data_IF_838537273300
#
_entry.id   IF_838537273300
#
_cell.length_a   1.000
_cell.length_b   1.000
_cell.length_c   1.000
_cell.angle_alpha   90.00
_cell.angle_beta   90.00
_cell.angle_gamma   90.00
#
_symmetry.space_group_name_H-M   'P 1'
#
loop_
_entity.id
_entity.type
_entity.pdbx_description
1 polymer ?
#
# COMPACT_ATOMS: atom_id res chain seq x y z
N UNK A 1 -29.59 46.10 -11.78
CA UNK A 1 -28.66 45.27 -12.53
C UNK A 1 -27.16 45.97 -11.85
N UNK A 2 -26.56 45.26 -11.29
CA UNK A 2 -25.16 45.67 -10.32
C UNK A 2 -24.56 44.80 -9.68
N UNK A 3 -23.74 43.62 -10.33
CA UNK A 3 -22.50 42.92 -9.44
C UNK A 3 -21.82 43.86 -8.98
N UNK A 4 -21.68 43.60 -8.23
CA UNK A 4 -20.70 44.48 -7.40
C UNK A 4 -19.74 43.61 -7.26
N UNK A 5 -18.57 44.12 -8.15
CA UNK A 5 -16.87 43.36 -7.91
C UNK A 5 -16.66 43.10 -6.76
N UNK A 6 -17.06 42.12 -5.83
CA UNK A 6 -16.75 41.68 -4.54
C UNK A 6 -15.19 40.98 -5.09
N UNK A 7 -13.96 41.06 -4.41
CA UNK A 7 -12.88 40.26 -4.94
C UNK A 7 -12.78 39.17 -4.59
N UNK A 8 -13.70 38.48 -4.15
CA UNK A 8 -13.66 36.78 -4.05
C UNK A 8 -14.26 36.46 -5.43
N UNK A 9 -15.15 37.43 -6.21
CA UNK A 9 -15.42 36.69 -7.63
C UNK A 9 -14.68 36.75 -8.84
N UNK A 10 -13.98 37.62 -8.40
CA UNK A 10 -12.48 37.70 -9.74
C UNK A 10 -11.33 36.59 -9.51
N UNK A 11 -11.21 36.55 -8.42
CA UNK A 11 -10.15 35.32 -7.69
C UNK A 11 -10.91 33.80 -8.26
N UNK A 12 -11.94 33.53 -8.23
CA UNK A 12 -12.64 32.17 -8.38
C UNK A 12 -12.63 31.71 -10.34
N UNK A 13 -13.29 33.06 -10.93
CA UNK A 13 -13.18 32.80 -12.49
C UNK A 13 -11.59 32.84 -12.76
N UNK A 14 -10.78 33.55 -12.24
CA UNK A 14 -9.45 33.52 -12.62
C UNK A 14 -8.59 31.48 -12.66
N UNK A 15 -9.32 31.28 -11.39
CA UNK A 15 -9.19 29.43 -10.98
C UNK A 15 -10.01 29.03 -12.04
N UNK A 16 -10.97 29.11 -12.26
CA UNK A 16 -12.06 28.44 -13.76
C UNK A 16 -11.61 28.48 -15.35
N UNK A 17 -10.55 29.75 -15.22
CA UNK A 17 -9.83 30.02 -16.51
C UNK A 17 -8.69 28.81 -16.33
N UNK A 18 -7.93 28.96 -15.32
CA UNK A 18 -6.48 27.84 -15.21
C UNK A 18 -7.63 26.49 -15.40
N UNK A 19 -8.32 26.24 -14.38
CA UNK A 19 -9.39 24.70 -14.82
C UNK A 19 -9.55 24.62 -15.94
N UNK A 20 -10.54 25.27 -17.25
CA UNK A 20 -10.72 24.93 -18.57
C UNK A 20 -9.18 24.56 -19.62
N UNK A 21 -7.77 25.17 -18.45
CA UNK A 21 -6.82 25.00 -19.47
C UNK A 21 -5.69 23.46 -18.74
N UNK A 22 -6.54 23.26 -17.95
CA UNK A 22 -6.59 21.82 -17.33
C UNK A 22 -6.65 20.72 -18.32
N UNK A 23 -5.88 19.81 -18.55
CA UNK A 23 -5.83 18.53 -18.92
C UNK A 23 -5.42 17.09 -18.12
N UNK A 24 -5.12 17.86 -17.04
CA UNK A 24 -4.44 16.54 -16.03
C UNK A 24 -6.30 17.00 -14.81
N UNK A 25 -6.39 15.88 -14.42
CA UNK A 25 -7.24 15.72 -13.20
C UNK A 25 -6.44 15.98 -11.89
N UNK A 26 -5.25 15.33 -11.51
CA UNK A 26 -4.15 15.67 -10.63
C UNK A 26 -4.43 17.23 -10.24
N UNK A 27 -3.91 17.79 -11.54
CA UNK A 27 -4.10 19.45 -11.45
C UNK A 27 -5.04 20.05 -11.13
N UNK A 28 -6.54 19.61 -11.80
CA UNK A 28 -7.55 20.49 -11.12
C UNK A 28 -7.85 19.97 -9.73
N UNK A 29 -7.27 18.80 -9.16
CA UNK A 29 -7.61 18.23 -7.77
C UNK A 29 -7.00 19.35 -6.89
N UNK A 30 -5.28 19.40 -6.91
CA UNK A 30 -4.86 20.16 -6.25
C UNK A 30 -5.08 21.83 -6.38
N UNK A 31 -5.58 22.43 -7.83
CA UNK A 31 -6.16 23.40 -7.10
C UNK A 31 -7.65 23.46 -6.37
N UNK A 32 -8.14 22.74 -6.00
CA UNK A 32 -9.68 22.96 -5.53
C UNK A 32 -8.88 22.45 -4.33
N UNK A 33 -7.60 21.64 -3.73
CA UNK A 33 -7.24 21.55 -3.26
C UNK A 33 -6.84 22.39 -1.69
N UNK A 34 -6.13 23.31 -2.90
CA UNK A 34 -5.55 25.00 -2.21
C UNK A 34 -6.63 25.99 -1.84
N UNK A 35 -7.77 25.88 -2.93
CA UNK A 35 -8.78 26.91 -2.53
C UNK A 35 -9.56 26.80 -1.08
N UNK A 36 -9.69 28.30 -0.82
CA UNK A 36 -10.29 28.47 0.55
C UNK A 36 -11.50 28.22 0.38
N UNK A 37 -12.26 27.63 1.50
CA UNK A 37 -13.88 27.09 1.79
C UNK A 37 -14.46 28.04 0.85
N UNK A 38 -14.55 29.51 1.36
CA UNK A 38 -15.37 30.51 0.81
C UNK A 38 -15.03 30.16 -1.06
N UNK A 39 -14.35 29.96 -1.75
CA UNK A 39 -14.05 29.95 -3.10
C UNK A 39 -14.68 28.59 -4.17
N UNK A 40 -15.50 27.72 -3.28
CA UNK A 40 -15.60 26.47 -3.56
C UNK A 40 -17.05 26.42 -4.13
N UNK A 41 -17.60 27.31 -3.90
CA UNK A 41 -18.81 28.01 -4.24
C UNK A 41 -18.83 27.95 -5.68
N UNK A 42 -18.30 28.43 -6.59
CA UNK A 42 -17.27 28.60 -7.94
C UNK A 42 -16.94 27.52 -8.59
N UNK A 43 -16.51 26.36 -7.56
CA UNK A 43 -16.54 24.89 -7.82
C UNK A 43 -17.51 24.27 -8.51
N UNK A 44 -18.79 24.12 -7.18
CA UNK A 44 -19.86 23.83 -7.19
C UNK A 44 -20.71 24.85 -8.58
N UNK A 45 -20.75 25.82 -8.75
CA UNK A 45 -21.09 26.62 -9.62
C UNK A 45 -20.83 26.10 -11.43
N UNK A 46 -19.45 25.96 -10.95
CA UNK A 46 -19.00 25.11 -12.16
C UNK A 46 -19.52 23.65 -12.44
N UNK A 47 -20.16 23.20 -11.61
CA UNK A 47 -20.36 21.71 -11.66
C UNK A 47 -22.07 21.67 -11.95
N UNK A 48 -22.31 22.83 -11.55
CA UNK A 48 -24.19 22.90 -12.01
C UNK A 48 -24.15 23.47 -13.36
N UNK A 49 -23.20 24.09 -14.03
CA UNK A 49 -23.13 24.55 -15.30
C UNK A 49 -22.55 23.73 -16.40
N UNK A 50 -21.85 22.51 -15.96
CA UNK A 50 -21.41 21.30 -16.89
C UNK A 50 -23.14 20.55 -17.36
N UNK A 51 -23.77 20.94 -16.03
CA UNK A 51 -25.36 20.76 -16.64
C UNK A 51 -26.47 19.41 -15.54
N UNK A 52 -27.58 20.25 -15.36
CA UNK A 52 -28.54 19.33 -14.60
C UNK A 52 -29.26 18.16 -15.45
N UNK A 53 -29.04 18.34 -16.44
CA UNK A 53 -30.05 17.50 -17.56
C UNK A 53 -29.68 16.96 -18.59
N UNK A 54 -27.60 16.89 -18.50
CA UNK A 54 -27.52 15.63 -19.47
C UNK A 54 -26.67 14.49 -18.65
N UNK A 55 -26.26 13.44 -19.35
CA UNK A 55 -25.56 12.24 -18.03
C UNK A 55 -24.21 12.73 -18.11
N UNK A 56 -23.81 12.74 -17.09
CA UNK A 56 -22.40 12.99 -16.60
C UNK A 56 -21.35 12.29 -17.45
N UNK A 57 -20.32 13.44 -17.81
CA UNK A 57 -19.33 13.44 -18.86
C UNK A 57 -18.38 11.52 -18.71
N UNK A 58 -18.79 10.50 -19.66
CA UNK A 58 -18.12 9.80 -19.58
C UNK A 58 -16.83 9.38 -19.58
N UNK A 59 -16.05 9.14 -19.49
CA UNK A 59 -14.17 9.06 -19.45
C UNK A 59 -13.17 10.02 -20.08
N UNK A 60 -12.15 10.01 -19.85
CA UNK A 60 -10.92 11.04 -20.08
C UNK A 60 -11.54 11.79 -21.64
N UNK A 61 -12.56 11.67 -22.01
CA UNK A 61 -12.91 12.43 -23.78
C UNK A 61 -13.11 13.74 -23.81
N UNK A 62 -12.32 14.65 -23.21
CA UNK A 62 -12.40 15.91 -23.37
C UNK A 62 -11.97 16.81 -21.90
N UNK A 63 -11.89 18.27 -22.00
CA UNK A 63 -11.50 19.13 -21.12
C UNK A 63 -12.85 18.91 -19.81
N UNK A 64 -13.92 18.55 -20.35
CA UNK A 64 -14.71 18.47 -19.47
C UNK A 64 -15.12 17.58 -18.73
N UNK A 65 -14.86 16.69 -18.95
CA UNK A 65 -14.86 15.60 -18.25
C UNK A 65 -13.49 15.24 -17.28
N UNK A 66 -11.98 15.67 -17.85
CA UNK A 66 -11.22 16.01 -16.81
C UNK A 66 -11.76 17.04 -15.94
N UNK A 67 -12.07 18.67 -16.28
CA UNK A 67 -12.90 19.29 -14.97
C UNK A 67 -13.79 18.51 -14.10
N UNK A 68 -14.68 17.56 -14.70
CA UNK A 68 -15.77 17.35 -13.99
C UNK A 68 -15.48 16.31 -13.26
N UNK A 69 -14.30 14.98 -13.34
CA UNK A 69 -13.82 14.35 -12.33
C UNK A 69 -12.91 14.95 -11.52
N UNK A 70 -12.27 15.96 -11.81
CA UNK A 70 -11.15 16.16 -11.01
C UNK A 70 -12.06 17.43 -10.05
N UNK A 71 -13.03 17.82 -10.28
CA UNK A 71 -14.13 18.75 -9.29
C UNK A 71 -14.58 17.81 -8.31
N UNK A 72 -15.13 16.73 -8.88
CA UNK A 72 -16.27 15.73 -7.92
C UNK A 72 -15.25 15.44 -6.87
N UNK A 73 -13.91 14.67 -7.42
CA UNK A 73 -13.13 13.91 -6.61
C UNK A 73 -12.59 15.22 -5.59
N UNK A 74 -12.02 16.05 -5.85
CA UNK A 74 -11.47 17.20 -5.01
C UNK A 74 -12.71 17.41 -3.84
N UNK A 75 -13.40 18.17 -4.19
CA UNK A 75 -14.71 18.88 -3.94
C UNK A 75 -15.35 17.40 -2.81
N UNK A 76 -15.55 16.54 -3.19
CA UNK A 76 -15.85 15.72 -1.98
C UNK A 76 -14.91 15.19 -0.45
N UNK A 77 -14.11 15.19 -1.56
CA UNK A 77 -12.44 14.41 -0.80
C UNK A 77 -12.38 15.44 0.49
N UNK A 78 -13.06 16.93 -0.20
CA UNK A 78 -13.23 18.38 1.00
C UNK A 78 -14.37 18.30 1.61
N UNK A 79 -14.97 17.32 1.87
CA UNK A 79 -16.40 16.70 2.24
C UNK A 79 -17.51 17.96 2.38
N UNK A 80 -17.33 18.53 0.98
CA UNK A 80 -18.29 20.02 0.50
C UNK A 80 -19.79 19.12 0.47
N UNK A 81 -20.50 19.12 1.44
CA UNK A 81 -21.93 18.83 1.56
C UNK A 81 -23.05 18.94 0.65
N UNK A 82 -22.96 20.13 -0.07
CA UNK A 82 -23.82 21.11 -0.94
C UNK A 82 -23.84 20.46 -2.34
N UNK A 83 -22.57 19.82 -2.68
CA UNK A 83 -22.32 18.54 -3.87
C UNK A 83 -23.11 17.58 -3.97
N UNK A 84 -23.53 16.99 -2.44
CA UNK A 84 -24.74 15.74 -2.84
C UNK A 84 -26.02 15.82 -3.74
N UNK A 85 -26.50 17.06 -3.51
CA UNK A 85 -27.66 17.47 -4.65
C UNK A 85 -27.64 17.63 -5.73
N UNK A 86 -26.19 18.09 -6.55
CA UNK A 86 -25.88 17.76 -7.42
C UNK A 86 -25.54 16.64 -8.38
N UNK A 87 -24.96 15.53 -7.21
CA UNK A 87 -24.47 14.30 -7.59
C UNK A 87 -25.55 12.99 -7.79
N UNK A 88 -26.92 13.66 -6.60
CA UNK A 88 -28.24 12.81 -6.81
C UNK A 88 -28.46 13.72 -7.87
N UNK A 89 -28.20 14.05 -8.77
CA UNK A 89 -29.01 14.79 -10.05
C UNK A 89 -28.39 14.07 -11.32
N UNK A 90 -27.23 14.16 -11.11
CA UNK A 90 -25.96 13.11 -11.95
C UNK A 90 -26.73 11.58 -11.90
N UNK A 91 -26.65 11.27 -10.50
CA UNK A 91 -27.48 9.99 -10.56
C UNK A 91 -28.57 9.09 -10.55
N UNK A 92 -29.61 10.49 -10.94
CA UNK A 92 -31.18 10.19 -11.69
C UNK A 92 -30.74 9.68 -12.90
N UNK A 93 -29.68 9.84 -13.70
CA UNK A 93 -29.69 10.11 -15.36
C UNK A 93 -28.48 8.52 -15.54
N UNK A 94 -27.95 8.73 -14.88
CA UNK A 94 -27.01 7.90 -14.98
C UNK A 94 -26.37 7.25 -13.35
N UNK A 95 -27.42 6.31 -12.37
CA UNK A 95 -27.05 5.58 -11.66
C UNK A 95 -25.65 5.24 -11.08
N UNK A 96 -25.06 4.80 -12.10
CA UNK A 96 -23.96 3.88 -12.11
C UNK A 96 -22.43 4.45 -12.70
N UNK A 97 -22.50 5.78 -12.96
CA UNK A 97 -21.43 6.60 -13.34
C UNK A 97 -20.10 6.50 -12.01
N UNK A 98 -19.45 6.04 -12.78
CA UNK A 98 -18.31 5.97 -11.44
C UNK A 98 -17.65 7.29 -10.64
N UNK A 99 -17.18 8.15 -10.91
CA UNK A 99 -16.85 9.49 -10.85
C UNK A 99 -17.95 9.98 -9.86
N UNK A 100 -19.32 9.82 -9.93
CA UNK A 100 -20.42 10.18 -9.15
C UNK A 100 -21.11 9.46 -8.03
N UNK A 101 -20.47 7.85 -8.45
CA UNK A 101 -20.82 7.05 -7.13
C UNK A 101 -19.72 7.53 -5.99
N UNK A 102 -18.29 7.28 -6.47
CA UNK A 102 -17.51 7.68 -5.85
C UNK A 102 -17.57 9.06 -4.78
N UNK A 103 -18.14 9.85 -5.63
CA UNK A 103 -18.01 11.00 -5.03
C UNK A 103 -19.15 11.00 -3.81
N UNK A 104 -20.48 10.31 -3.78
CA UNK A 104 -21.82 10.23 -3.28
C UNK A 104 -21.47 9.23 -2.46
N UNK A 105 -20.86 8.38 -1.76
CA UNK A 105 -20.29 7.84 -1.24
C UNK A 105 -18.60 8.07 -0.34
N UNK A 106 -18.12 9.10 -0.55
CA UNK A 106 -17.26 9.77 -0.36
C UNK A 106 -17.58 10.78 0.75
N UNK A 107 -18.82 11.66 0.66
CA UNK A 107 -19.35 12.70 0.78
C UNK A 107 -20.08 11.51 2.20
N UNK A 108 -20.82 10.69 2.16
CA UNK A 108 -21.78 9.85 3.05
C UNK A 108 -22.63 10.35 3.58
N UNK A 109 -23.57 11.10 2.70
CA UNK A 109 -24.39 11.50 2.90
C UNK A 109 -26.04 10.07 2.95
N UNK A 110 -27.11 10.05 3.81
CA UNK A 110 -27.59 8.87 3.54
C UNK A 110 -28.68 8.65 2.72
N UNK A 111 -28.77 9.97 1.75
CA UNK A 111 -29.65 10.07 0.61
C UNK A 111 -28.88 9.30 -0.18
N UNK A 112 -27.57 9.04 -0.68
CA UNK A 112 -27.04 8.54 -1.41
C UNK A 112 -27.32 6.85 -1.22
N UNK A 113 -27.48 6.21 -0.25
CA UNK A 113 -27.51 5.19 -0.24
C UNK A 113 -28.15 4.05 -0.79
N UNK A 114 -29.32 4.36 -1.75
CA UNK A 114 -29.89 3.78 -2.77
C UNK A 114 -28.48 3.58 -4.31
N UNK A 115 -27.82 4.49 -4.50
CA UNK A 115 -27.46 4.89 -5.47
C UNK A 115 -25.71 3.51 -5.09
N UNK A 116 -25.20 4.10 -3.87
CA UNK A 116 -24.26 3.25 -3.28
C UNK A 116 -24.53 1.75 -3.29
N UNK A 117 -25.78 1.17 -3.15
CA UNK A 117 -26.06 0.10 -3.03
C UNK A 117 -26.19 -0.43 -4.36
N UNK A 118 -26.54 0.13 -4.91
CA UNK A 118 -27.13 -0.07 -6.73
C UNK A 118 -25.36 -0.37 -7.44
N UNK A 119 -24.40 0.43 -6.78
CA UNK A 119 -23.60 0.31 -7.35
C UNK A 119 -22.57 -0.78 -7.09
N UNK A 120 -22.84 -1.09 -5.91
CA UNK A 120 -22.05 -2.11 -5.35
C UNK A 120 -22.71 -3.89 -5.74
N UNK A 121 -24.06 -3.86 -6.36
CA UNK A 121 -24.76 -4.78 -6.96
C UNK A 121 -24.41 -5.02 -8.42
N UNK A 122 -24.09 -3.74 -9.04
CA UNK A 122 -23.39 -3.88 -10.06
C UNK A 122 -23.06 -4.91 -10.97
N UNK A 123 -22.62 -5.01 -12.08
CA UNK A 123 -21.36 -6.02 -12.66
C UNK A 123 -20.43 -5.80 -13.13
N UNK A 124 -20.47 -4.48 -13.18
CA UNK A 124 -18.98 -3.15 -13.67
C UNK A 124 -18.05 -3.83 -11.93
N UNK A 125 -17.31 -3.83 -12.64
CA UNK A 125 -15.60 -3.77 -11.02
C UNK A 125 -15.69 -2.64 -10.97
N UNK A 126 -15.46 -1.73 -11.68
CA UNK A 126 -15.00 -0.38 -11.77
C UNK A 126 -15.64 0.62 -11.16
N UNK A 127 -16.99 0.22 -11.21
CA UNK A 127 -18.53 0.66 -10.40
C UNK A 127 -18.27 0.69 -8.94
N UNK A 128 -18.03 -1.05 -8.48
CA UNK A 128 -18.14 -1.39 -7.66
C UNK A 128 -16.83 -1.11 -6.65
N UNK A 129 -16.23 -1.14 -7.05
CA UNK A 129 -14.58 -0.48 -6.66
C UNK A 129 -14.35 0.86 -6.27
N UNK A 130 -15.25 1.38 -7.18
CA UNK A 130 -15.47 3.41 -6.91
C UNK A 130 -16.43 3.27 -5.58
N UNK A 131 -17.55 2.86 -5.81
CA UNK A 131 -17.96 2.91 -4.34
C UNK A 131 -17.56 2.16 -3.07
N UNK A 132 -17.02 1.64 -2.96
CA UNK A 132 -16.32 1.06 -1.68
C UNK A 132 -14.69 1.63 -1.90
N UNK A 133 -14.33 2.56 -2.49
CA UNK A 133 -13.25 3.63 -2.62
C UNK A 133 -14.01 4.83 -1.88
N UNK A 134 -14.64 5.00 -1.88
CA UNK A 134 -15.65 6.31 -1.46
C UNK A 134 -16.15 6.05 -0.10
N UNK A 135 -16.66 4.77 0.04
CA UNK A 135 -17.05 3.97 1.78
C UNK A 135 -15.70 4.25 2.59
N UNK A 136 -14.81 4.00 1.82
CA UNK A 136 -13.36 3.48 2.68
C UNK A 136 -12.84 4.99 2.86
N UNK A 137 -12.46 6.03 1.95
CA UNK A 137 -12.30 7.43 2.32
C UNK A 137 -13.35 7.91 3.17
N UNK A 138 -15.14 7.76 3.06
CA UNK A 138 -16.00 8.15 4.05
C UNK A 138 -15.38 8.02 5.45
N UNK A 139 -14.89 6.70 5.59
CA UNK A 139 -14.61 6.38 6.95
C UNK A 139 -14.00 6.24 7.76
N UNK A 140 -12.43 6.79 7.16
CA UNK A 140 -11.05 7.77 7.29
C UNK A 140 -11.29 8.44 7.68
N UNK A 141 -11.86 9.46 7.14
CA UNK A 141 -12.27 10.85 7.59
C UNK A 141 -13.37 11.28 8.59
N UNK A 142 -14.19 10.01 9.13
CA UNK A 142 -15.52 10.42 9.54
C UNK A 142 -15.98 11.25 8.81
N UNK A 143 -16.29 11.11 7.50
CA UNK A 143 -17.65 11.40 6.74
C UNK A 143 -18.82 11.22 7.02
N UNK A 144 -19.54 11.83 6.27
CA UNK A 144 -20.99 11.17 5.91
C UNK A 144 -21.71 11.13 7.65
N UNK A 145 -22.97 11.30 7.34
CA UNK A 145 -24.38 11.16 8.99
C UNK A 145 -24.12 9.61 9.21
N UNK A 146 -24.45 9.42 10.56
CA UNK A 146 -24.54 8.36 11.30
C UNK A 146 -25.57 7.12 10.56
N UNK A 147 -26.67 7.70 9.89
CA UNK A 147 -27.05 6.54 8.75
C UNK A 147 -26.57 5.53 7.63
N UNK A 148 -25.98 6.69 7.33
CA UNK A 148 -24.73 6.05 5.37
C UNK A 148 -24.07 5.55 6.62
N UNK A 149 -22.79 5.44 7.68
CA UNK A 149 -21.88 4.74 7.81
C UNK A 149 -22.30 3.63 8.57
N UNK A 150 -23.48 3.27 9.69
CA UNK A 150 -24.10 2.30 9.75
C UNK A 150 -24.70 1.41 8.56
N UNK A 151 -25.16 1.72 7.80
CA UNK A 151 -25.90 1.22 6.50
C UNK A 151 -24.54 0.08 5.96
N UNK A 152 -23.65 1.84 5.22
CA UNK A 152 -22.35 0.98 4.77
C UNK A 152 -21.58 0.00 5.00
N UNK A 153 -21.40 0.25 6.35
CA UNK A 153 -21.26 -1.16 7.09
C UNK A 153 -21.67 -2.46 6.48
N UNK A 154 -23.13 -2.70 6.43
CA UNK A 154 -24.02 -3.63 6.30
C UNK A 154 -24.08 -4.39 4.47
N UNK A 155 -23.52 -2.78 3.61
CA UNK A 155 -23.84 -3.21 2.31
C UNK A 155 -22.22 -3.81 1.87
N UNK A 156 -21.26 -2.85 2.75
CA UNK A 156 -19.63 -3.80 1.75
C UNK A 156 -19.47 -5.19 2.36
N UNK A 157 -20.06 -5.53 3.63
CA UNK A 157 -20.28 -6.62 4.09
C UNK A 157 -20.79 -8.27 3.26
N UNK A 158 -22.52 -7.34 2.85
CA UNK A 158 -22.70 -8.07 2.04
C UNK A 158 -21.85 -8.31 0.54
N UNK A 159 -21.42 -7.22 -0.13
CA UNK A 159 -20.79 -7.31 -0.97
C UNK A 159 -19.11 -8.34 -0.64
N UNK A 160 -18.55 -8.29 0.14
CA UNK A 160 -17.55 -8.91 0.34
C UNK A 160 -18.16 -10.78 0.31
N UNK A 161 -19.36 -10.85 0.83
CA UNK A 161 -19.98 -12.24 0.86
C UNK A 161 -20.03 -12.74 -0.63
N UNK A 162 -20.59 -11.90 -1.27
CA UNK A 162 -20.57 -11.86 -2.94
C UNK A 162 -19.97 -12.65 -3.68
N UNK A 163 -20.16 -13.20 -5.04
CA UNK A 163 -19.48 -14.06 -5.36
C UNK A 163 -18.72 -12.76 -6.90
N UNK A 164 -18.90 -12.08 -7.00
CA UNK A 164 -18.80 -10.46 -7.47
C UNK A 164 -17.37 -10.06 -7.03
N UNK A 165 -16.17 -9.72 -8.17
CA UNK A 165 -15.08 -9.11 -7.91
C UNK A 165 -15.71 -8.08 -7.19
N UNK A 166 -14.56 -8.03 -6.35
CA UNK A 166 -14.41 -6.49 -5.66
C UNK A 166 -12.69 -6.17 -5.00
N UNK A 167 -12.33 -5.05 -4.98
CA UNK A 167 -11.18 -5.25 -4.08
C UNK A 167 -11.51 -5.11 -2.66
N UNK A 168 -11.14 -6.74 -2.39
CA UNK A 168 -11.08 -7.10 -1.35
C UNK A 168 -10.61 -6.59 0.06
N UNK A 169 -9.36 -6.12 -0.45
CA UNK A 169 -8.15 -5.36 0.70
C UNK A 169 -9.55 -3.73 0.76
N UNK A 170 -9.40 -3.66 0.49
CA UNK A 170 -10.09 -1.85 0.56
C UNK A 170 -11.57 -2.06 0.94
N UNK A 171 -12.31 -2.91 0.85
CA UNK A 171 -13.49 -3.52 1.70
C UNK A 171 -13.37 -3.73 3.08
N UNK A 172 -12.41 -4.58 3.44
CA UNK A 172 -11.91 -5.18 4.71
C UNK A 172 -11.44 -3.67 5.76
N UNK A 173 -10.63 -3.15 4.78
CA UNK A 173 -9.98 -1.88 5.68
C UNK A 173 -11.48 -1.00 5.85
N UNK A 174 -12.12 -0.67 5.03
CA UNK A 174 -13.31 0.09 5.17
C UNK A 174 -14.66 -0.72 6.47
N UNK A 175 -14.55 -1.80 6.28
CA UNK A 175 -15.65 -2.37 7.36
C UNK A 175 -14.37 -2.15 8.75
N UNK A 176 -13.62 -2.48 8.65
CA UNK A 176 -12.84 -2.01 10.11
C UNK A 176 -12.24 -0.61 11.04
N UNK A 177 -12.29 0.08 9.57
CA UNK A 177 -12.63 1.57 9.86
C UNK A 177 -13.98 2.03 10.45
N UNK A 178 -15.45 1.55 10.18
CA UNK A 178 -16.43 1.81 10.54
C UNK A 178 -17.19 1.34 11.39
N UNK A 179 -16.63 0.13 11.92
CA UNK A 179 -16.79 -0.26 12.83
C UNK A 179 -15.87 -1.71 12.98
N UNK A 180 -14.99 -2.14 13.78
CA UNK A 180 -13.85 -2.40 14.65
C UNK A 180 -13.86 -3.70 14.72
N UNK A 181 -14.91 -3.82 15.77
CA UNK A 181 -15.38 -4.51 16.82
C UNK A 181 -16.08 -5.34 15.56
N UNK A 182 -16.85 -5.27 15.52
CA UNK A 182 -18.25 -5.82 14.03
C UNK A 182 -17.40 -6.86 12.93
N UNK A 183 -16.38 -6.41 12.52
CA UNK A 183 -15.31 -6.21 11.51
C UNK A 183 -14.30 -7.23 11.41
N UNK A 184 -13.76 -7.08 12.56
CA UNK A 184 -13.08 -8.20 13.24
C UNK A 184 -13.36 -9.50 13.51
N UNK A 185 -14.80 -9.72 13.78
CA UNK A 185 -15.84 -11.09 14.50
C UNK A 185 -15.60 -11.57 12.63
N UNK A 186 -15.99 -10.43 11.76
CA UNK A 186 -16.88 -10.80 10.30
C UNK A 186 -15.29 -11.59 9.77
N UNK A 187 -14.45 -10.67 9.64
CA UNK A 187 -13.04 -10.95 8.78
C UNK A 187 -12.24 -12.23 9.75
N UNK A 188 -12.41 -12.46 10.80
CA UNK A 188 -11.84 -13.82 11.18
C UNK A 188 -12.57 -14.97 11.64
N UNK A 189 -14.04 -14.61 11.04
CA UNK A 189 -14.37 -15.98 10.55
C UNK A 189 -14.13 -16.95 9.40
N UNK A 190 -14.37 -18.61 10.31
CA UNK A 190 -13.87 -19.73 9.35
C UNK A 190 -14.02 -19.73 8.13
N UNK A 191 -15.16 -18.83 7.49
CA UNK A 191 -15.30 -18.21 6.04
C UNK A 191 -14.44 -17.57 5.27
N UNK A 192 -13.81 -16.30 6.09
CA UNK A 192 -13.31 -15.83 5.46
C UNK A 192 -11.14 -16.37 5.69
N UNK A 193 -11.12 -16.55 6.78
CA UNK A 193 -10.00 -17.16 6.51
C UNK A 193 -9.93 -18.46 6.59
N UNK A 194 -9.79 -18.84 5.71
CA UNK A 194 -9.71 -20.61 4.87
C UNK A 194 -8.57 -20.74 4.13
N UNK A 195 -8.15 -21.79 3.60
CA UNK A 195 -7.57 -21.68 2.22
C UNK A 195 -8.41 -21.80 1.39
N UNK A 196 -9.42 -22.00 1.23
CA UNK A 196 -10.20 -21.81 -0.05
C UNK A 196 -10.27 -20.53 -0.85
N UNK A 197 -10.16 -19.40 0.15
CA UNK A 197 -10.27 -17.49 0.13
C UNK A 197 -9.09 -17.81 -0.35
N UNK A 198 -9.20 -17.33 -2.48
CA UNK A 198 -8.29 -16.60 -2.90
C UNK A 198 -8.16 -15.17 -2.52
N UNK A 199 -8.66 -14.72 -1.99
CA UNK A 199 -8.11 -12.90 -1.61
C UNK A 199 -7.87 -13.18 0.24
N UNK A 200 -7.55 -14.54 0.40
CA UNK A 200 -6.84 -14.59 2.06
C UNK A 200 -5.53 -13.30 2.49
N UNK A 201 -4.65 -13.08 1.19
CA UNK A 201 -3.81 -12.76 1.72
C UNK A 201 -4.35 -11.21 2.05
N UNK A 202 -5.28 -10.37 1.01
CA UNK A 202 -5.62 -9.12 1.33
C UNK A 202 -6.79 -9.18 2.47
N UNK A 203 -7.33 -9.80 2.89
CA UNK A 203 -7.90 -9.48 4.56
C UNK A 203 -7.14 -10.22 5.22
N UNK A 204 -5.75 -11.29 5.23
CA UNK A 204 -5.18 -10.95 6.82
C UNK A 204 -3.99 -9.60 6.56
N UNK A 205 -4.12 -8.87 5.44
CA UNK A 205 -3.17 -7.48 5.08
C UNK A 205 -3.84 -6.72 5.81
N UNK A 206 -4.95 -6.24 5.74
CA UNK A 206 -6.04 -5.66 6.33
C UNK A 206 -6.13 -5.83 7.61
N UNK A 207 -6.23 -7.22 8.14
CA UNK A 207 -6.22 -7.64 9.65
C UNK A 207 -5.29 -6.72 10.49
N UNK A 208 -3.76 -6.85 9.80
CA UNK A 208 -2.73 -7.05 10.00
C UNK A 208 -2.47 -5.44 10.74
N UNK A 209 -2.83 -4.18 9.42
CA UNK A 209 -3.06 -2.71 9.49
C UNK A 209 -3.77 -2.56 10.09
N UNK A 210 -5.02 -3.36 10.55
CA UNK A 210 -5.81 -2.78 11.77
C UNK A 210 -5.21 -3.61 13.13
N UNK A 211 -4.68 -4.28 13.30
CA UNK A 211 -3.88 -5.25 14.67
C UNK A 211 -4.82 -5.64 15.15
N UNK A 212 -5.70 -6.16 14.22
CA UNK A 212 -6.88 -7.47 14.44
C UNK A 212 -5.89 -8.99 14.90
N UNK A 213 -6.21 -9.67 15.84
CA UNK A 213 -5.50 -10.65 16.05
C UNK A 213 -6.07 -11.93 15.38
N UNK A 214 -5.69 -12.88 15.41
CA UNK A 214 -6.49 -13.86 14.75
C UNK A 214 -6.27 -15.22 16.02
N UNK A 215 -7.22 -15.75 15.71
CA UNK A 215 -6.88 -17.14 17.02
C UNK A 215 -5.98 -17.83 16.57
N UNK A 216 -4.92 -18.55 17.84
CA UNK A 216 -3.95 -19.40 17.50
C UNK A 216 -4.40 -20.65 15.97
N UNK A 217 -5.57 -21.36 17.27
CA UNK A 217 -6.00 -22.43 16.50
C UNK A 217 -6.41 -22.35 15.04
N UNK A 218 -7.43 -21.16 14.34
CA UNK A 218 -7.74 -20.77 13.22
C UNK A 218 -6.47 -20.51 12.32
N UNK A 219 -5.45 -19.96 12.81
CA UNK A 219 -3.88 -19.75 12.08
C UNK A 219 -3.43 -21.15 11.77
N UNK A 220 -3.03 -22.00 12.25
CA UNK A 220 -2.13 -22.98 13.05
C UNK A 220 -3.20 -24.00 11.58
N UNK A 221 -4.68 -24.21 11.33
CA UNK A 221 -5.55 -24.83 10.79
C UNK A 221 -5.58 -24.58 9.13
N UNK A 222 -5.29 -23.36 9.11
CA UNK A 222 -5.46 -22.49 7.66
C UNK A 222 -3.61 -22.57 7.32
N UNK A 223 -2.56 -22.67 8.06
CA UNK A 223 -1.39 -22.86 7.64
C UNK A 223 -1.22 -24.66 7.43
N UNK A 224 -1.83 -25.72 7.90
CA UNK A 224 -1.92 -26.75 7.64
C UNK A 224 -2.56 -27.17 6.26
N UNK A 225 -3.60 -26.28 6.21
CA UNK A 225 -4.56 -26.66 4.75
C UNK A 225 -3.78 -25.94 3.46
N UNK A 226 -2.85 -24.91 3.80
CA UNK A 226 -2.39 -24.24 3.01
C UNK A 226 -0.90 -25.40 2.12
N UNK A 227 -0.36 -26.07 3.28
CA UNK A 227 0.75 -26.87 3.08
C UNK A 227 0.36 -28.11 1.83
N UNK A 228 -1.34 -28.38 1.64
CA UNK A 228 -1.94 -29.83 0.92
C UNK A 228 -2.25 -28.64 -0.82
N UNK A 229 -2.45 -27.51 -0.19
CA UNK A 229 -2.83 -27.16 -2.01
C UNK A 229 -1.07 -26.45 -2.48
N UNK A 230 -1.95 -26.46 -3.97
CA UNK A 230 -0.40 -26.25 -4.84
C UNK A 230 -0.12 -24.75 -4.55
N UNK A 231 1.41 -24.21 -4.49
CA UNK A 231 2.11 -22.87 -4.28
C UNK A 231 1.26 -22.15 -5.34
N UNK A 232 0.75 -21.09 -5.16
CA UNK A 232 0.88 -19.92 -5.93
C UNK A 232 1.00 -18.64 -5.48
N UNK A 233 0.56 -17.19 -6.25
CA UNK A 233 1.32 -16.06 -5.45
C UNK A 233 0.56 -15.74 -4.04
N UNK A 234 -0.91 -16.54 -4.50
CA UNK A 234 -1.89 -15.87 -3.17
C UNK A 234 -1.96 -16.71 -2.11
N UNK A 235 -1.26 -18.12 -2.15
CA UNK A 235 -1.39 -19.10 -0.97
C UNK A 235 0.41 -18.43 -0.69
N UNK A 236 1.15 -18.26 -1.03
CA UNK A 236 2.61 -17.95 -0.62
C UNK A 236 2.54 -16.47 0.41
N UNK A 237 1.14 -15.41 -0.42
CA UNK A 237 1.14 -14.15 0.57
C UNK A 237 0.25 -14.69 1.38
N UNK A 238 -0.85 -15.74 1.78
CA UNK A 238 -1.46 -15.91 2.41
C UNK A 238 -0.48 -16.70 3.89
N UNK A 239 0.39 -17.37 3.23
CA UNK A 239 1.27 -18.08 4.06
C UNK A 239 2.12 -17.12 5.11
N UNK A 240 3.12 -16.19 4.23
CA UNK A 240 3.69 -15.15 5.04
C UNK A 240 2.43 -14.39 6.31
N UNK A 241 1.26 -14.09 5.67
CA UNK A 241 0.81 -13.31 6.50
C UNK A 241 0.46 -14.01 8.02
N UNK A 242 0.03 -15.23 7.72
CA UNK A 242 -0.39 -16.33 8.70
C UNK A 242 1.03 -16.57 9.69
N UNK A 243 1.96 -16.75 9.28
CA UNK A 243 3.16 -16.50 10.02
C UNK A 243 3.84 -15.57 11.18
N UNK A 244 3.17 -14.52 10.17
CA UNK A 244 3.54 -13.38 11.37
C UNK A 244 2.43 -13.00 12.34
N UNK A 245 1.09 -13.35 11.48
CA UNK A 245 0.22 -12.97 12.77
C UNK A 245 0.44 -14.49 14.03
N UNK A 246 0.49 -15.68 13.76
CA UNK A 246 1.07 -16.55 14.46
C UNK A 246 2.13 -16.23 15.50
N UNK A 247 3.28 -15.80 15.12
CA UNK A 247 4.28 -15.21 15.88
C UNK A 247 3.64 -13.92 16.94
N UNK A 248 3.08 -13.33 16.54
CA UNK A 248 2.22 -12.79 17.65
C UNK A 248 1.15 -12.85 18.46
N UNK A 249 0.94 -14.58 18.30
CA UNK A 249 -0.38 -15.10 19.07
C UNK A 249 -0.01 -16.69 20.15
N UNK A 250 0.78 -17.26 19.63
CA UNK A 250 1.82 -17.99 20.18
C UNK A 250 2.86 -18.43 19.33
N UNK A 251 4.16 -17.53 19.82
CA UNK A 251 5.46 -17.80 19.13
C UNK A 251 6.18 -18.95 19.39
N UNK A 252 6.01 -19.51 20.00
CA UNK A 252 6.51 -20.85 20.14
C UNK A 252 5.86 -22.19 18.82
N UNK A 253 4.83 -21.86 18.71
CA UNK A 253 4.17 -22.29 17.44
C UNK A 253 4.59 -21.74 16.03
N UNK A 254 5.04 -20.63 16.38
CA UNK A 254 5.47 -19.80 15.14
C UNK A 254 6.96 -20.26 14.82
N UNK A 255 7.75 -20.09 16.08
CA UNK A 255 9.33 -21.04 15.47
C UNK A 255 9.43 -22.31 14.96
N UNK A 256 8.75 -22.87 15.63
CA UNK A 256 8.32 -24.21 14.86
C UNK A 256 8.13 -24.31 13.32
N UNK A 257 6.92 -23.52 13.16
CA UNK A 257 6.49 -23.54 11.96
C UNK A 257 7.09 -22.72 10.80
N UNK A 258 7.85 -21.56 11.32
CA UNK A 258 8.36 -21.06 10.42
C UNK A 258 9.52 -21.27 9.68
N UNK A 259 10.43 -21.91 10.93
CA UNK A 259 11.53 -23.01 11.09
C UNK A 259 11.59 -23.91 9.41
N UNK A 260 10.77 -24.28 9.57
CA UNK A 260 10.43 -24.93 7.97
C UNK A 260 10.37 -24.41 6.48
N UNK A 261 10.24 -23.09 6.61
CA UNK A 261 10.17 -22.26 5.80
C UNK A 261 11.33 -21.12 5.47
N UNK A 262 12.34 -21.59 5.95
CA UNK A 262 13.76 -20.67 6.07
C UNK A 262 14.57 -21.51 4.61
N UNK A 263 14.30 -22.32 4.43
CA UNK A 263 15.08 -22.89 2.89
C UNK A 263 14.02 -22.88 2.12
N UNK A 264 12.71 -22.31 1.80
CA UNK A 264 11.78 -22.18 0.77
C UNK A 264 12.24 -21.95 -0.63
N UNK A 265 12.52 -22.15 -1.58
CA UNK A 265 12.75 -21.68 -3.08
C UNK A 265 12.28 -20.01 -3.13
N UNK A 266 10.90 -19.91 -2.61
CA UNK A 266 10.26 -18.54 -2.75
C UNK A 266 11.31 -17.54 -1.58
N UNK A 267 11.64 -16.64 -2.61
CA UNK A 267 12.25 -15.25 -1.42
C UNK A 267 11.10 -14.66 -0.15
N UNK A 268 10.42 -14.52 -0.88
CA UNK A 268 9.16 -13.47 0.26
C UNK A 268 9.06 -14.56 1.27
N UNK A 269 9.09 -15.92 0.72
CA UNK A 269 8.24 -16.67 1.78
C UNK A 269 9.68 -16.96 2.93
N UNK A 270 10.83 -17.17 2.63
CA UNK A 270 11.68 -16.90 3.77
C UNK A 270 12.10 -16.07 3.81
N UNK A 271 11.65 -15.05 3.86
CA UNK A 271 12.08 -13.29 4.13
C UNK A 271 10.84 -13.29 5.64
N UNK A 272 9.38 -13.41 5.24
CA UNK A 272 8.70 -13.65 6.15
C UNK A 272 8.78 -14.98 7.49
N UNK A 273 9.25 -15.98 7.16
CA UNK A 273 9.87 -17.03 7.72
C UNK A 273 10.37 -16.28 9.07
N UNK A 274 12.30 -15.88 8.36
CA UNK A 274 12.39 -14.87 8.93
C UNK A 274 12.13 -14.11 10.29
N UNK A 275 11.33 -13.16 9.54
CA UNK A 275 10.50 -11.98 10.02
C UNK A 275 9.98 -12.58 11.27
N UNK A 276 9.01 -13.55 10.80
CA UNK A 276 7.93 -14.47 11.94
C UNK A 276 9.17 -15.41 13.49
N UNK A 277 9.99 -15.40 13.21
CA UNK A 277 10.97 -16.17 14.13
C UNK A 277 11.45 -14.90 14.78
N UNK A 278 12.21 -13.78 14.00
CA UNK A 278 12.82 -12.46 14.63
C UNK A 278 11.22 -11.75 15.77
N UNK A 279 10.31 -12.44 15.18
CA UNK A 279 9.28 -11.49 15.87
C UNK A 279 8.25 -12.17 17.05
N UNK A 280 8.23 -13.37 16.79
CA UNK A 280 8.26 -14.80 18.06
C UNK A 280 9.24 -14.40 18.92
N UNK A 281 10.76 -13.81 19.01
CA UNK A 281 11.85 -13.31 19.60
C UNK A 281 11.47 -11.82 20.24
N UNK A 282 10.26 -11.25 19.84
CA UNK A 282 10.29 -10.15 20.79
C UNK A 282 10.90 -9.24 20.13
N UNK A 283 11.90 -9.51 18.95
CA UNK A 283 12.90 -8.39 17.95
C UNK A 283 12.04 -7.71 16.78
N UNK A 284 12.06 -5.96 17.10
CA UNK A 284 11.75 -5.90 15.76
C UNK A 284 12.08 -6.27 14.51
N UNK A 285 10.76 -6.48 13.65
CA UNK A 285 11.08 -6.66 12.51
C UNK A 285 11.82 -6.43 11.46
N UNK A 286 12.86 -6.64 10.36
CA UNK A 286 13.34 -5.92 9.78
C UNK A 286 13.83 -3.86 9.63
N UNK A 287 14.89 -3.84 10.26
CA UNK A 287 15.16 -3.11 10.80
C UNK A 287 14.75 -1.27 9.29
N UNK A 288 14.17 -1.71 8.72
CA UNK A 288 14.20 -0.67 7.39
C UNK A 288 12.92 0.76 7.42
N UNK A 289 12.20 0.52 8.96
CA UNK A 289 12.12 2.07 9.30
C UNK A 289 12.62 2.73 10.44
N UNK A 290 14.03 2.71 10.63
CA UNK A 290 14.35 3.48 11.17
C UNK A 290 14.89 5.18 10.76
N UNK A 291 14.67 6.26 11.33
CA UNK A 291 15.14 7.45 11.20
C UNK A 291 16.75 7.73 11.31
N UNK A 292 16.93 8.61 10.30
CA UNK A 292 18.50 9.30 10.55
C UNK A 292 18.99 9.54 12.41
N UNK A 293 18.00 9.64 12.83
CA UNK A 293 18.30 10.17 14.37
C UNK A 293 18.33 9.17 15.26
N UNK A 294 17.38 8.14 14.95
CA UNK A 294 17.34 6.96 15.25
C UNK A 294 18.84 6.00 15.66
N UNK A 295 19.43 6.14 13.69
CA UNK A 295 20.40 5.21 13.12
C UNK A 295 21.61 5.64 14.23
N UNK A 296 22.23 6.95 14.89
CA UNK A 296 23.71 7.28 15.77
C UNK A 296 23.09 6.75 17.35
N UNK A 297 22.10 6.00 17.33
CA UNK A 297 21.90 6.13 18.94
C UNK A 297 21.93 3.67 18.59
N UNK A 298 21.49 3.66 17.56
CA UNK A 298 21.75 2.23 17.28
C UNK A 298 23.29 1.89 17.23
N UNK A 299 23.36 0.39 18.35
CA UNK A 299 24.48 -0.24 18.26
C UNK A 299 25.26 -0.96 16.86
N UNK A 300 26.06 -1.52 16.89
CA UNK A 300 26.87 -1.60 15.82
C UNK A 300 25.88 -2.75 14.94
N UNK A 301 25.37 -3.63 15.40
CA UNK A 301 25.13 -4.81 14.89
C UNK A 301 23.81 -4.35 14.02
N UNK A 302 22.87 -3.16 14.64
CA UNK A 302 21.78 -2.92 14.05
C UNK A 302 22.22 -2.23 12.78
N UNK A 303 23.32 -1.55 13.13
CA UNK A 303 23.44 -0.20 11.83
C UNK A 303 24.36 -1.30 10.34
N UNK A 304 24.75 -2.21 10.93
CA UNK A 304 24.73 -3.27 10.18
C UNK A 304 24.08 -3.91 8.88
N UNK A 305 22.64 -4.18 9.72
CA UNK A 305 21.48 -4.43 9.39
C UNK A 305 20.99 -3.59 8.60
N UNK A 306 21.06 -2.28 8.88
CA UNK A 306 20.41 -0.98 7.59
C UNK A 306 21.30 -1.20 6.93
N UNK A 307 22.65 -1.20 6.82
CA UNK A 307 23.63 -1.22 5.58
C UNK A 307 23.30 -2.11 4.60
N UNK A 308 23.11 -3.07 5.29
CA UNK A 308 22.05 -4.66 4.35
C UNK A 308 20.98 -4.14 3.87
N UNK A 309 20.25 -3.75 4.48
CA UNK A 309 18.67 -3.70 3.94
C UNK A 309 18.28 -2.52 2.84
N UNK A 310 19.44 -1.39 3.04
CA UNK A 310 19.14 0.00 1.95
C UNK A 310 20.41 -0.99 1.06
N UNK A 311 21.16 -1.64 0.82
CA UNK A 311 21.75 -2.11 -0.42
C UNK A 311 21.34 -2.93 -1.18
N UNK A 312 20.16 -4.30 -0.41
CA UNK A 312 19.73 -4.72 -0.80
C UNK A 312 18.16 -4.15 -1.34
N UNK A 313 17.51 -3.14 -0.80
CA UNK A 313 16.77 -2.65 -1.30
C UNK A 313 16.79 -1.66 -2.65
N UNK A 314 18.10 -0.91 -2.82
CA UNK A 314 18.78 -0.36 -3.88
C UNK A 314 19.13 -1.16 -5.27
N UNK A 315 19.60 -2.04 -4.98
CA UNK A 315 19.92 -3.70 -6.37
C UNK A 315 18.36 -4.26 -6.45
N UNK A 316 17.64 -4.34 -5.91
CA UNK A 316 16.29 -5.13 -6.34
C UNK A 316 15.24 -4.23 -6.47
N UNK A 317 15.48 -2.79 -6.30
CA UNK A 317 14.79 -2.13 -6.91
C UNK A 317 14.62 -1.33 -8.33
N UNK A 318 15.87 -0.99 -8.25
CA UNK A 318 16.87 -0.31 -8.90
C UNK A 318 18.37 -0.68 -9.47
N UNK A 319 18.28 -2.11 -9.53
CA UNK A 319 19.65 -2.55 -9.74
C UNK A 319 21.28 -2.36 -9.08
N UNK A 320 21.79 -3.13 -9.34
CA UNK A 320 23.64 -3.11 -9.25
C UNK A 320 24.23 -1.57 -9.01
N UNK A 321 23.91 -1.11 -10.12
CA UNK A 321 23.96 0.13 -10.49
C UNK A 321 23.50 1.38 -9.56
N UNK A 322 22.53 0.91 -9.19
CA UNK A 322 21.82 2.04 -8.05
C UNK A 322 22.67 2.31 -6.56
N UNK A 323 23.00 1.21 -6.36
CA UNK A 323 23.83 1.52 -5.02
C UNK A 323 24.98 2.19 -5.22
N UNK A 324 25.55 2.09 -6.39
CA UNK A 324 26.81 3.14 -6.80
C UNK A 324 26.19 4.66 -7.03
N UNK A 325 25.24 4.82 -7.73
CA UNK A 325 25.12 6.26 -8.36
C UNK A 325 24.26 7.08 -7.09
N UNK A 326 23.73 6.59 -6.13
CA UNK A 326 22.82 6.80 -5.09
C UNK A 326 23.74 7.20 -3.83
N UNK A 327 24.93 6.19 -3.40
CA UNK A 327 25.50 6.59 -1.92
C UNK A 327 26.80 7.01 -2.36
N UNK A 328 26.74 7.81 -1.71
CA UNK A 328 28.30 8.30 -1.59
C UNK A 328 29.85 8.00 -1.95
N UNK A 329 30.60 8.14 -2.32
CA UNK A 329 31.74 7.50 -3.20
C UNK A 329 32.54 6.60 -1.50
N UNK A 330 32.36 5.78 -1.75
CA UNK A 330 32.97 4.24 -0.69
C UNK A 330 32.08 4.19 0.33
N UNK A 331 31.10 4.90 0.11
CA UNK A 331 29.78 4.20 0.90
C UNK A 331 29.65 2.54 0.52
N UNK A 332 29.53 2.01 -0.61
CA UNK A 332 29.48 1.05 -0.54
C UNK A 332 29.92 -0.26 0.09
N UNK A 333 31.09 0.38 0.27
CA UNK A 333 32.16 -0.80 1.40
C UNK A 333 31.63 -0.78 2.53
N UNK A 334 30.41 -0.06 3.26
CA UNK A 334 29.42 -0.09 4.50
C UNK A 334 28.50 -1.76 4.44
N UNK A 335 27.83 -1.45 3.08
CA UNK A 335 27.48 -3.10 2.82
C UNK A 335 28.15 -4.18 2.46
N UNK A 336 29.29 -3.81 2.05
CA UNK A 336 30.27 -5.05 1.85
C UNK A 336 30.72 -5.89 3.77
N UNK A 337 31.16 -4.37 4.06
CA UNK A 337 31.50 -4.93 5.24
C UNK A 337 30.21 -5.88 6.33
N UNK A 338 28.99 -5.21 6.07
CA UNK A 338 27.41 -5.74 6.60
C UNK A 338 27.27 -7.45 5.92
N UNK A 339 27.64 -7.28 5.12
CA UNK A 339 27.38 -8.95 3.70
C UNK A 339 28.55 -9.88 4.54
N UNK A 340 29.55 -9.31 4.86
CA UNK A 340 30.67 -9.91 5.18
C UNK A 340 30.37 -9.99 6.69
N UNK A 341 29.97 -9.58 8.07
CA UNK A 341 29.54 -9.32 9.21
C UNK A 341 28.45 -10.88 9.53
N UNK A 342 27.81 -10.99 8.54
CA UNK A 342 26.71 -11.78 8.77
C UNK A 342 27.52 -12.98 8.01
N UNK A 343 28.46 -13.03 7.47
CA UNK A 343 28.88 -14.00 6.49
C UNK A 343 28.10 -14.29 5.28
N UNK A 344 27.32 -13.45 4.56
CA UNK A 344 27.18 -13.55 2.90
C UNK A 344 28.17 -13.18 1.87
N UNK A 345 29.50 -14.09 1.90
CA UNK A 345 30.36 -13.54 1.38
C UNK A 345 30.28 -13.47 -0.07
N UNK A 346 29.08 -14.35 -0.85
CA UNK A 346 28.76 -13.96 -2.40
C UNK A 346 28.24 -13.16 -2.90
N UNK A 347 27.34 -12.19 -1.76
CA UNK A 347 26.73 -11.16 -2.16
C UNK A 347 27.77 -9.60 -1.78
N UNK A 348 28.61 -9.85 -0.79
CA UNK A 348 29.72 -8.66 -0.76
C UNK A 348 30.40 -9.27 -1.76
N UNK A 349 31.14 -10.01 -1.95
CA UNK A 349 31.91 -10.28 -3.47
C UNK A 349 30.93 -9.71 -5.13
N UNK A 350 30.10 -10.14 -5.40
CA UNK A 350 29.34 -9.31 -6.18
C UNK A 350 29.70 -7.78 -6.66
N UNK A 351 29.25 -7.16 -5.20
CA UNK A 351 29.30 -5.78 -4.78
C UNK A 351 30.51 -5.49 -5.29
N UNK A 352 32.07 -6.13 -4.46
CA UNK A 352 32.88 -5.64 -4.78
C UNK A 352 33.99 -5.33 -6.11
N UNK A 353 33.23 -6.92 -6.92
CA UNK A 353 33.47 -6.85 -8.16
C UNK A 353 33.18 -5.91 -8.91
N UNK A 354 31.15 -5.65 -9.04
CA UNK A 354 31.47 -4.76 -9.62
C UNK A 354 31.80 -2.94 -9.47
N UNK A 355 32.00 -3.08 -8.33
CA UNK A 355 32.57 -1.59 -8.04
C UNK A 355 33.73 -1.62 -9.19
N UNK A 356 34.59 -2.40 -9.02
CA UNK A 356 35.77 -2.07 -10.24
C UNK A 356 35.36 -1.68 -11.67
N UNK A 357 34.12 -1.48 -11.83
CA UNK A 357 33.38 -0.85 -12.76
C UNK A 357 33.35 1.05 -12.59
N UNK A 358 33.40 0.96 -11.35
CA UNK A 358 33.04 2.54 -11.11
C UNK A 358 34.56 2.90 -10.85
N UNK A 359 34.33 4.26 -10.96
CA UNK A 359 35.62 5.62 -10.51
C UNK A 359 35.31 5.69 -8.91
N UNK A 360 36.52 6.61 -8.25
CA UNK A 360 36.28 7.31 -7.01
C UNK A 360 35.21 8.45 -7.04
N UNK A 361 35.08 9.35 -8.73
CA UNK A 361 34.09 10.10 -8.83
C UNK A 361 32.88 9.50 -9.22
N UNK A 362 32.24 8.66 -9.14
CA UNK A 362 31.22 7.68 -9.52
C UNK A 362 30.61 7.92 -11.04
N UNK A 363 32.05 7.99 -11.75
CA UNK A 363 31.96 7.41 -13.09
C UNK A 363 31.68 5.98 -13.86
N UNK A 364 30.87 5.45 -14.09
CA UNK A 364 30.94 4.41 -14.90
C UNK A 364 31.70 3.98 -15.90
N UNK A 365 32.35 2.81 -16.15
CA UNK A 365 33.69 2.49 -16.80
C UNK A 365 33.06 1.63 -17.92
N UNK A 366 32.89 1.97 -18.87
CA UNK A 366 32.40 1.09 -19.77
C UNK A 366 33.20 -0.49 -20.54
N UNK A 367 34.40 0.47 -19.89
CA UNK A 367 36.01 -0.43 -20.39
C UNK A 367 37.10 -0.14 -18.89
N UNK A 368 37.56 -0.71 -17.84
CA UNK A 368 38.43 -0.98 -16.78
C UNK A 368 39.41 -1.59 -17.48
N UNK A 369 40.76 -0.90 -17.29
CA UNK A 369 42.33 -2.24 -17.07
C UNK A 369 42.12 -3.43 -16.82
N UNK A 370 41.95 -4.35 -17.58
CA UNK A 370 41.79 -5.74 -16.87
C UNK A 370 40.39 -6.30 -17.17
N UNK A 371 39.49 -5.67 -17.17
CA UNK A 371 38.18 -6.52 -17.36
C UNK A 371 37.84 -6.93 -18.43
N UNK A 372 37.40 -8.03 -18.58
CA UNK A 372 37.09 -8.78 -19.74
C UNK A 372 36.10 -8.62 -20.93
N UNK A 373 34.75 -7.78 -20.07
CA UNK A 373 33.21 -7.52 -20.79
C UNK A 373 33.25 -6.09 -20.06
N UNK A 374 32.29 -5.46 -21.03
CA UNK A 374 31.50 -4.11 -20.15
C UNK A 374 31.06 -4.38 -19.03
N UNK A 375 30.54 -2.98 -18.73
CA UNK A 375 30.38 -2.84 -17.34
C UNK A 375 28.46 -3.16 -17.32
N UNK A 376 27.95 -3.37 -18.87
CA UNK A 376 26.77 -3.97 -18.95
C UNK A 376 26.28 -5.45 -18.70
N UNK A 377 27.18 -5.88 -19.60
CA UNK A 377 27.60 -7.03 -19.20
C UNK A 377 27.93 -7.81 -17.89
N UNK A 378 28.49 -6.91 -17.18
CA UNK A 378 28.90 -7.37 -15.51
C UNK A 378 27.80 -6.90 -15.46
N UNK A 379 27.23 -5.98 -15.01
CA UNK A 379 25.65 -6.07 -14.39
C UNK A 379 24.81 -7.01 -14.29
N UNK A 380 24.61 -7.27 -16.16
CA UNK A 380 23.31 -8.29 -15.90
C UNK A 380 24.10 -9.90 -15.38
N UNK A 381 25.31 -10.20 -15.74
CA UNK A 381 25.92 -11.53 -15.34
C UNK A 381 25.64 -11.31 -13.42
N UNK A 382 25.76 -10.66 -12.73
CA UNK A 382 26.19 -10.08 -11.67
C UNK A 382 24.35 -10.16 -10.77
N UNK A 383 23.89 -9.22 -11.56
CA UNK A 383 22.37 -9.66 -10.89
C UNK A 383 21.74 -10.64 -11.22
N UNK A 384 21.96 -11.55 -12.09
CA UNK A 384 21.52 -12.94 -12.24
C UNK A 384 21.91 -13.87 -11.16
N UNK A 385 23.67 -13.64 -10.86
CA UNK A 385 23.88 -14.42 -9.66
C UNK A 385 23.18 -14.00 -8.35
N UNK A 386 23.21 -12.35 -8.11
CA UNK A 386 22.81 -11.97 -6.99
C UNK A 386 21.59 -12.34 -6.31
N UNK A 387 20.55 -12.73 -7.64
CA UNK A 387 18.99 -13.37 -7.51
C UNK A 387 19.12 -15.15 -7.08
N UNK A 388 20.48 -15.37 -8.06
CA UNK A 388 20.23 -16.54 -6.82
C UNK A 388 20.11 -17.08 -5.30
N UNK A 389 20.78 -15.93 -5.03
CA UNK A 389 20.50 -16.14 -3.39
C UNK A 389 21.52 -17.14 -2.63
N UNK A 390 22.56 -17.52 -3.24
CA UNK A 390 23.13 -18.21 -2.72
C UNK A 390 23.76 -18.39 -1.60
N UNK A 391 23.50 -17.62 -0.57
CA UNK A 391 24.23 -16.80 0.60
C UNK A 391 22.59 -17.05 1.60
N UNK A 392 21.86 -17.33 1.14
CA UNK A 392 20.70 -17.56 1.86
C UNK A 392 20.34 -16.29 2.85
N UNK A 393 20.30 -14.71 2.22
CA UNK A 393 20.18 -13.59 3.36
C UNK A 393 19.30 -13.41 4.03
N UNK A 394 18.44 -13.74 3.83
CA UNK A 394 17.49 -13.75 4.92
C UNK A 394 17.31 -14.69 6.27
N UNK A 395 18.14 -15.74 5.87
CA UNK A 395 18.64 -16.85 6.87
C UNK A 395 19.66 -16.23 7.71
N UNK A 396 20.78 -15.77 7.25
CA UNK A 396 21.92 -15.16 8.22
C UNK A 396 21.82 -14.10 8.21
N UNK A 397 20.82 -13.07 7.73
CA UNK A 397 20.17 -12.20 8.85
C UNK A 397 19.34 -12.52 9.86
N UNK A 398 18.73 -13.51 9.87
CA UNK A 398 17.89 -13.99 11.26
C UNK A 398 19.39 -14.39 12.08
N UNK A 399 19.59 -15.12 11.80
CA UNK A 399 21.22 -15.87 12.39
C UNK A 399 21.62 -14.38 13.07
N UNK A 400 22.29 -13.73 12.56
CA UNK A 400 23.08 -12.30 12.71
C UNK A 400 21.85 -11.49 14.20
N UNK A 401 20.64 -11.80 13.66
CA UNK A 401 20.14 -10.67 14.50
C UNK A 401 19.42 -11.40 15.97
N UNK A 402 19.69 -12.62 15.78
CA UNK A 402 19.47 -13.84 17.08
C UNK A 402 20.77 -13.21 18.03
N UNK A 403 21.61 -13.76 17.65
CA UNK A 403 22.93 -13.40 18.66
C UNK A 403 22.85 -12.58 18.76
N UNK A 404 22.33 -11.09 18.29
CA UNK A 404 22.51 -9.94 18.95
C UNK A 404 21.24 -9.18 19.38
N UNK A 405 20.60 -9.79 20.08
CA UNK A 405 18.92 -9.88 20.60
C UNK A 405 18.68 -8.47 20.70
N UNK A 406 19.78 -7.87 21.83
CA UNK A 406 20.12 -6.73 22.91
C UNK A 406 19.95 -5.33 21.84
N UNK A 407 20.26 -5.23 20.32
CA UNK A 407 20.28 -3.96 19.80
C UNK A 407 18.73 -4.11 18.78
N UNK A 408 18.50 -5.26 18.98
CA UNK A 408 16.93 -5.29 18.17
C UNK A 408 15.50 -5.42 19.26
N UNK A 409 15.47 -4.87 20.85
CA UNK A 409 14.77 -5.18 21.25
C UNK A 409 13.18 -3.96 20.97
N UNK A 410 12.16 -4.78 20.86
CA UNK A 410 10.98 -3.90 20.75
C UNK A 410 10.87 -2.73 22.37
N UNK A 411 10.31 -1.11 21.95
CA UNK A 411 10.04 -0.91 22.94
C UNK A 411 8.95 -1.37 23.53
N UNK A 412 8.77 -1.64 24.75
CA UNK A 412 7.77 -1.96 25.80
C UNK A 412 5.81 -1.94 25.26
N UNK A 413 6.00 -0.72 24.58
CA UNK A 413 4.53 -0.26 23.83
C UNK A 413 4.28 -0.77 22.42
N UNK A 414 5.41 -1.49 21.43
CA UNK A 414 4.77 -2.07 20.55
C UNK A 414 4.95 -3.85 20.79
N UNK A 415 4.87 -4.20 21.98
CA UNK A 415 5.04 -5.60 22.47
C UNK A 415 3.32 -6.06 22.64
N UNK A 416 2.55 -5.06 22.41
CA UNK A 416 0.59 -5.18 22.51
C UNK A 416 0.39 -5.87 21.23
#
# INVERSE_FOLDING_TARGET
>A
MGWGNSPRGLRGEAQLRILRRCRDTLMVMSVVKEALPADREVFIDALRALAPDKPPPHNHDGADSVIFIGLVLALSRANTRELTPILLSYAAIDPLHRTVVEGLATLGDHRAIPVVQKALECDDESVRDAAVMGISISAEHRFGDQKFLQHSFDLVARSLASPKRLDVRRACEALLRLDHARASVLLTATSMVTSSNQDLGSVLDALRDARVRLPPDLTRSVLDELKRVPETYWTLSATQELLLALARTSPHDAIERATAYLDHPDQRTRQAASEAIALAHGLRGPLFECTSAELEQLGQPAKLMIHIGEAMFQIEANGLSALFCNWGPGEWRGAVDAFNAIGAVESASIIEEYAKYWTSERRRLDRGPGLQEDATEAEERLEKQWWLDNDRRDRLMLQFVLRHKEHFQLPDDEQG
#
